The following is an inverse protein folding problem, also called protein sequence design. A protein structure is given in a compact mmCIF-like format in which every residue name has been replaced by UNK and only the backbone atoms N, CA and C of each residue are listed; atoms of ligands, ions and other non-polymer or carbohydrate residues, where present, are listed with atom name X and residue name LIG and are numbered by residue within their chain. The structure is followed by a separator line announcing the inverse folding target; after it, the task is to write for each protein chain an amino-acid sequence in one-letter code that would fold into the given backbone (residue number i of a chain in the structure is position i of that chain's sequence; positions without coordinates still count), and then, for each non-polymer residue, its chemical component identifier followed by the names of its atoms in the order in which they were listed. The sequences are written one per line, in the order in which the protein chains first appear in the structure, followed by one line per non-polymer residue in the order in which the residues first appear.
data_IF_669857636756
#
_entry.id   IF_669857636756
#
_cell.length_a   1.000
_cell.length_b   1.000
_cell.length_c   1.000
_cell.angle_alpha   90.00
_cell.angle_beta   90.00
_cell.angle_gamma   90.00
#
_symmetry.space_group_name_H-M   'P 1'
#
loop_
_entity.id
_entity.type
_entity.pdbx_description
1 polymer ?
#
# COMPACT_ATOMS: atom_id res chain seq x y z
N UNK A 1 -8.07 17.77 11.65
CA UNK A 1 -8.42 17.05 10.29
C UNK A 1 -7.50 17.41 9.42
N UNK A 2 -7.44 18.27 8.72
CA UNK A 2 -6.74 18.58 7.04
C UNK A 2 -5.46 18.41 7.37
N UNK A 3 -4.68 18.65 8.90
CA UNK A 3 -3.27 18.96 8.60
C UNK A 3 -3.36 17.36 9.19
N UNK A 4 -3.22 16.52 9.81
CA UNK A 4 -2.74 15.15 9.61
C UNK A 4 -3.09 14.59 8.42
N UNK A 5 -4.06 14.89 7.75
CA UNK A 5 -4.50 14.41 6.38
C UNK A 5 -3.26 14.59 4.94
N UNK A 6 -2.85 15.42 5.71
CA UNK A 6 -1.27 16.65 4.69
C UNK A 6 -0.28 15.83 5.02
N UNK A 7 -0.05 15.12 6.13
CA UNK A 7 1.29 14.37 6.66
C UNK A 7 1.13 13.13 6.40
N UNK A 8 -0.13 12.69 6.52
CA UNK A 8 -0.62 10.93 5.53
C UNK A 8 0.15 11.72 4.18
N UNK A 9 -0.29 11.77 3.60
CA UNK A 9 -0.10 12.36 2.43
C UNK A 9 1.21 12.61 1.76
N UNK A 10 1.76 13.33 2.82
CA UNK A 10 3.32 13.64 2.31
C UNK A 10 4.03 12.22 2.65
N UNK A 11 4.03 11.46 3.91
CA UNK A 11 4.66 10.21 3.66
C UNK A 11 4.60 9.15 3.09
N UNK A 12 3.09 9.11 2.57
CA UNK A 12 2.40 8.17 1.66
C UNK A 12 3.31 8.33 0.43
N UNK A 13 3.98 9.76 -0.26
CA UNK A 13 4.52 10.02 -1.34
C UNK A 13 6.14 9.75 -1.05
N UNK A 14 6.47 9.86 0.16
CA UNK A 14 7.79 9.89 0.44
C UNK A 14 8.09 8.04 0.27
N UNK A 15 6.84 6.90 1.00
CA UNK A 15 7.20 5.61 0.76
C UNK A 15 6.86 5.54 -0.85
N UNK A 16 6.35 5.72 -1.32
CA UNK A 16 6.37 5.60 -2.71
C UNK A 16 7.49 5.83 -3.67
N UNK A 17 8.10 6.82 -3.17
CA UNK A 17 9.65 7.41 -4.09
C UNK A 17 9.91 6.33 -3.52
N UNK A 18 10.75 5.69 -2.10
CA UNK A 18 11.43 4.90 -1.69
C UNK A 18 11.37 3.30 -2.19
N UNK A 19 10.24 2.91 -2.34
CA UNK A 19 10.10 1.91 -2.81
C UNK A 19 9.72 1.58 -4.27
N UNK A 20 9.89 2.80 -5.34
CA UNK A 20 10.39 2.67 -6.60
C UNK A 20 11.86 2.56 -6.63
N UNK A 21 12.76 2.94 -5.78
CA UNK A 21 13.82 2.45 -6.30
C UNK A 21 14.31 1.33 -5.95
N UNK A 22 13.27 0.34 -5.41
CA UNK A 22 13.75 -0.89 -5.03
C UNK A 22 13.27 -1.99 -6.84
N UNK A 23 12.72 -1.11 -7.61
CA UNK A 23 12.57 -2.14 -9.03
C UNK A 23 11.11 -3.22 -8.39
N UNK A 24 11.01 -3.66 -9.82
CA UNK A 24 9.15 -4.89 -8.95
C UNK A 24 9.80 -5.76 -8.48
N UNK A 25 11.41 -5.90 -8.68
CA UNK A 25 11.70 -7.38 -8.05
C UNK A 25 12.33 -7.52 -6.52
N UNK A 26 12.57 -5.82 -5.75
CA UNK A 26 12.49 -5.31 -5.06
C UNK A 26 11.18 -5.36 -4.01
N UNK A 27 10.15 -5.30 -4.42
CA UNK A 27 9.46 -5.00 -3.40
C UNK A 27 8.14 -6.13 -3.59
N UNK A 28 7.99 -6.64 -2.43
CA UNK A 28 7.20 -7.40 -2.03
C UNK A 28 5.27 -6.87 -2.59
N UNK A 29 4.80 -7.35 -3.24
CA UNK A 29 3.06 -7.06 -3.30
C UNK A 29 2.52 -6.78 -2.09
N UNK A 30 1.69 -6.44 -2.25
CA UNK A 30 0.89 -6.48 -0.95
C UNK A 30 0.03 -7.88 -0.22
N UNK A 31 0.27 -8.17 1.07
CA UNK A 31 -0.09 -9.14 1.36
C UNK A 31 1.06 -10.54 1.05
N UNK A 32 1.47 -10.16 0.11
CA UNK A 32 2.66 -11.73 -0.54
C UNK A 32 3.80 -12.15 0.65
N UNK A 33 3.52 -13.80 0.54
CA UNK A 33 3.92 -14.06 1.40
C UNK A 33 5.72 -14.10 0.94
N UNK A 34 6.88 -14.55 1.61
CA UNK A 34 8.18 -14.66 1.65
C UNK A 34 8.45 -15.36 0.35
N UNK A 35 7.52 -16.40 0.51
CA UNK A 35 8.16 -17.84 -0.02
C UNK A 35 7.11 -17.00 -1.81
N UNK A 36 5.93 -16.58 -2.30
CA UNK A 36 5.27 -16.48 -2.96
C UNK A 36 7.03 -14.92 -3.99
N UNK A 37 6.75 -14.32 -3.04
CA UNK A 37 7.96 -13.41 -3.49
C UNK A 37 9.13 -14.09 -4.00
N UNK A 38 9.50 -14.80 -3.42
CA UNK A 38 11.17 -15.37 -4.03
C UNK A 38 10.33 -16.65 -4.99
N UNK A 39 9.34 -16.88 -5.36
CA UNK A 39 8.96 -17.64 -6.17
C UNK A 39 9.20 -16.84 -7.63
N UNK A 40 8.46 -15.68 -7.55
CA UNK A 40 8.20 -14.12 -8.81
C UNK A 40 9.73 -14.01 -9.04
N UNK A 41 10.32 -13.78 -8.05
CA UNK A 41 11.81 -13.19 -8.31
C UNK A 41 12.99 -13.66 -8.30
N UNK A 42 13.04 -15.24 -7.80
CA UNK A 42 14.08 -15.90 -7.91
C UNK A 42 15.13 -16.26 -9.05
N UNK A 43 14.66 -15.63 -10.09
CA UNK A 43 15.68 -15.83 -11.18
C UNK A 43 16.40 -14.75 -10.77
N UNK A 44 15.83 -13.29 -10.78
CA UNK A 44 17.18 -12.27 -9.98
C UNK A 44 17.84 -12.70 -9.26
N UNK A 45 16.81 -12.67 -7.75
CA UNK A 45 18.13 -13.21 -6.98
C UNK A 45 19.10 -14.14 -7.03
N UNK A 46 19.33 -15.19 -7.97
CA UNK A 46 19.71 -15.97 -8.41
C UNK A 46 20.79 -15.33 -9.04
N UNK A 47 21.08 -14.77 -10.43
CA UNK A 47 21.61 -14.01 -11.32
C UNK A 47 22.58 -12.92 -10.29
N UNK A 48 21.99 -12.24 -9.19
CA UNK A 48 22.23 -11.67 -8.22
C UNK A 48 23.79 -11.86 -7.10
N UNK A 49 22.66 -13.44 -6.66
CA UNK A 49 23.60 -14.44 -5.79
C UNK A 49 24.99 -14.30 -6.50
N UNK A 50 25.05 -15.06 -8.13
CA UNK A 50 26.17 -15.33 -8.98
C UNK A 50 26.74 -14.20 -9.23
N UNK A 51 26.22 -13.18 -9.16
CA UNK A 51 27.57 -11.84 -9.46
C UNK A 51 28.48 -11.23 -8.52
N UNK A 52 27.57 -11.19 -6.99
CA UNK A 52 28.07 -11.02 -5.90
C UNK A 52 29.04 -11.94 -5.26
N UNK A 53 28.84 -13.47 -5.19
CA UNK A 53 29.76 -14.43 -4.68
C UNK A 53 30.46 -15.57 -5.53
N UNK A 54 29.70 -15.54 -6.78
CA UNK A 54 30.24 -16.43 -7.50
C UNK A 54 30.13 -18.06 -7.22
N UNK A 55 28.68 -17.97 -6.30
CA UNK A 55 28.68 -19.55 -6.30
C UNK A 55 27.74 -20.14 -7.11
N UNK A 56 28.13 -21.46 -7.52
CA UNK A 56 27.06 -22.73 -8.15
C UNK A 56 26.17 -23.22 -7.47
N UNK A 57 25.18 -23.80 -8.49
CA UNK A 57 24.54 -24.97 -8.44
C UNK A 57 23.59 -24.87 -7.14
N UNK A 58 24.04 -25.47 -5.80
CA UNK A 58 22.83 -25.49 -4.81
C UNK A 58 23.35 -24.68 -3.64
N UNK A 59 24.41 -24.28 -3.56
CA UNK A 59 24.82 -22.92 -2.78
C UNK A 59 23.96 -21.56 -3.33
N UNK A 60 24.23 -21.19 -4.51
CA UNK A 60 23.90 -20.42 -5.59
C UNK A 60 22.45 -20.25 -5.10
N UNK A 61 21.45 -21.24 -5.09
CA UNK A 61 20.15 -21.14 -4.72
C UNK A 61 19.74 -20.50 -3.13
N UNK A 62 20.82 -20.84 -2.31
CA UNK A 62 20.43 -20.89 -0.78
C UNK A 62 20.83 -18.96 -0.72
N UNK A 63 21.82 -19.09 -1.60
CA UNK A 63 22.62 -17.15 -1.47
C UNK A 63 21.44 -16.60 -1.76
N UNK A 64 21.04 -16.78 -3.58
CA UNK A 64 19.28 -16.11 -3.95
C UNK A 64 18.42 -15.91 -2.45
N UNK A 65 18.58 -17.43 -2.04
CA UNK A 65 17.35 -17.38 -0.88
C UNK A 65 17.41 -15.77 0.03
N UNK A 66 18.34 -16.55 0.36
CA UNK A 66 18.98 -15.21 1.49
C UNK A 66 18.93 -14.13 1.24
N UNK A 67 19.64 -13.59 -0.21
CA UNK A 67 19.12 -12.39 -0.57
C UNK A 67 17.67 -12.03 -0.54
N UNK A 68 16.92 -12.71 -0.82
CA UNK A 68 15.67 -12.10 -1.27
C UNK A 68 15.23 -12.06 0.24
N UNK A 69 15.06 -12.91 1.21
CA UNK A 69 14.47 -12.99 2.73
C UNK A 69 15.55 -11.79 2.74
N UNK A 70 16.36 -11.30 2.81
CA UNK A 70 16.78 -10.22 3.99
C UNK A 70 16.30 -8.76 3.42
N UNK A 71 15.48 -8.77 1.71
CA UNK A 71 15.20 -7.78 0.71
C UNK A 71 13.95 -7.52 1.25
N UNK A 72 12.95 -8.71 1.46
CA UNK A 72 11.77 -8.81 1.78
C UNK A 72 11.45 -8.09 2.95
N UNK A 73 12.03 -8.87 3.89
CA UNK A 73 12.20 -8.30 5.03
C UNK A 73 12.64 -6.43 5.73
N UNK A 74 13.51 -5.66 4.82
CA UNK A 74 13.53 -4.36 4.84
C UNK A 74 12.22 -3.88 4.14
N UNK A 75 11.86 -4.51 2.85
CA UNK A 75 10.56 -3.72 2.66
C UNK A 75 9.48 -3.48 2.88
N UNK A 76 9.05 -4.95 3.56
CA UNK A 76 8.29 -5.11 3.96
C UNK A 76 7.69 -4.24 5.09
N UNK A 77 7.72 -3.98 6.32
CA UNK A 77 7.31 -2.80 6.77
C UNK A 77 7.20 -1.80 6.35
N UNK A 78 7.90 -1.32 5.13
CA UNK A 78 7.36 0.29 4.42
C UNK A 78 6.48 0.20 3.30
N UNK A 79 6.11 -1.43 3.16
CA UNK A 79 4.60 -1.54 2.12
C UNK A 79 3.88 -1.88 3.17
N UNK A 80 3.54 -2.53 4.36
CA UNK A 80 2.84 -2.40 5.41
C UNK A 80 2.47 -0.97 5.63
N UNK A 81 3.55 0.39 6.01
CA UNK A 81 3.30 1.43 6.35
C UNK A 81 2.22 2.12 5.41
N UNK A 82 2.72 1.99 4.05
CA UNK A 82 2.22 2.22 2.79
C UNK A 82 0.94 2.15 2.48
N UNK A 83 0.46 0.70 2.97
CA UNK A 83 -1.19 0.47 3.24
C UNK A 83 -1.91 0.26 4.14
N UNK A 84 -1.19 0.69 4.67
CA UNK A 84 -2.23 0.81 5.78
C UNK A 84 -2.40 2.66 5.88
N UNK A 85 -1.81 3.28 5.10
CA UNK A 85 -1.53 5.27 4.72
C UNK A 85 -2.70 5.02 4.31
N UNK A 86 -3.02 4.31 2.92
CA UNK A 86 -4.09 4.03 1.68
C UNK A 86 -5.53 3.81 2.58
N UNK A 87 -5.48 2.73 3.19
CA UNK A 87 -6.53 1.99 3.87
C UNK A 87 -7.23 3.52 4.46
N UNK A 88 -6.59 4.38 5.69
CA UNK A 88 -6.41 5.57 6.24
C UNK A 88 -7.34 6.37 5.61
N UNK A 89 -6.40 6.58 3.98
CA UNK A 89 -6.81 7.55 3.25
C UNK A 89 -8.65 7.28 2.45
N UNK A 90 -8.52 5.98 2.26
CA UNK A 90 -10.10 5.56 1.53
C UNK A 90 -11.42 5.71 2.61
N UNK A 91 -10.99 5.65 4.09
CA UNK A 91 -12.03 5.80 5.04
C UNK A 91 -12.44 7.13 5.28
N UNK A 92 -11.60 7.64 5.05
CA UNK A 92 -11.99 9.22 5.43
C UNK A 92 -12.30 9.69 4.10
N UNK A 93 -12.36 8.98 2.91
CA UNK A 93 -13.29 9.69 1.34
C UNK A 93 -14.38 9.21 1.97
N UNK A 94 -14.36 7.79 2.14
CA UNK A 94 -16.26 7.21 2.07
C UNK A 94 -16.37 7.63 3.20
N UNK A 95 -16.24 8.48 4.68
CA UNK A 95 -17.12 9.00 5.93
C UNK A 95 -17.13 10.82 4.91
N UNK A 96 -16.73 11.32 4.40
CA UNK A 96 -16.92 12.27 4.13
C UNK A 96 -17.95 12.86 2.78
N UNK A 97 -17.99 11.05 2.31
CA UNK A 97 -18.96 11.61 1.25
C UNK A 97 -20.16 11.04 1.82
N UNK A 98 -19.85 9.98 2.47
CA UNK A 98 -21.35 9.49 3.90
C UNK A 98 -22.19 11.28 4.66
N UNK A 99 -20.99 11.66 4.90
CA UNK A 99 -21.49 12.90 5.49
C UNK A 99 -21.94 13.88 4.24
N UNK A 100 -21.79 13.71 3.62
CA UNK A 100 -22.01 14.50 1.98
C UNK A 100 -23.62 13.74 1.80
N UNK A 101 -23.86 12.68 1.65
CA UNK A 101 -25.21 11.87 1.29
C UNK A 101 -26.18 12.70 2.63
N UNK A 102 -25.64 12.22 4.05
CA UNK A 102 -26.88 12.03 4.75
C UNK A 102 -27.16 14.05 5.00
N UNK A 103 -25.67 14.46 4.58
CA UNK A 103 -26.93 16.17 4.63
C UNK A 103 -27.72 16.85 3.40
N UNK A 104 -27.17 15.94 2.31
CA UNK A 104 -28.42 15.92 1.29
C UNK A 104 -29.44 15.41 1.47
N UNK A 105 -29.45 14.32 2.07
CA UNK A 105 -30.81 13.47 2.13
C UNK A 105 -31.67 14.46 3.93
N UNK A 106 -31.33 15.23 4.46
CA UNK A 106 -31.58 15.81 5.43
C UNK A 106 -32.14 17.15 4.56
N UNK A 107 -31.35 18.08 3.78
CA UNK A 107 -31.75 18.71 3.28
C UNK A 107 -33.11 18.50 2.28
N UNK A 108 -33.79 16.97 1.83
CA UNK A 108 -34.43 16.62 0.86
C UNK A 108 -35.48 16.46 1.72
N UNK A 109 -35.30 15.95 2.94
CA UNK A 109 -36.57 15.86 3.78
C UNK A 109 -37.02 17.32 4.62
N UNK A 110 -35.78 18.05 4.74
CA UNK A 110 -36.28 19.35 5.11
C UNK A 110 -37.52 20.33 3.89
N UNK A 111 -37.14 20.35 2.39
CA UNK A 111 -37.58 20.95 1.69
C UNK A 111 -38.96 20.35 1.27
N UNK A 112 -39.69 19.66 1.47
CA UNK A 112 -41.11 18.48 1.67
C UNK A 112 -41.90 19.18 2.20
N UNK A 113 -41.49 19.74 3.56
CA UNK A 113 -42.14 20.42 4.77
C UNK A 113 -43.03 21.45 4.31
N UNK A 114 -43.55 21.59 3.05
CA UNK A 114 -44.70 22.82 3.07
C UNK A 114 -46.16 22.46 3.52
N UNK A 115 -46.28 23.41 4.06
CA UNK A 115 -47.43 23.51 5.25
C UNK A 115 -48.84 23.79 4.45
N UNK A 116 -49.94 22.57 4.27
CA UNK A 116 -51.21 22.60 3.95
C UNK A 116 -51.74 23.70 4.33
N UNK A 117 -52.33 24.76 3.48
CA UNK A 117 -52.92 25.86 4.17
C UNK A 117 -54.51 25.35 3.80
N UNK A 118 -55.01 25.19 4.84
CA UNK A 118 -56.33 25.24 4.71
C UNK A 118 -57.21 26.33 4.23
N UNK A 119 -58.25 26.39 3.43
CA UNK A 119 -59.15 27.39 3.25
C UNK A 119 -60.68 26.59 2.56
#
# INVERSE_FOLDING_TARGET
ARRKRGERLRRGLELRRRLCEYGEEGVPAFGESLKDFFDRTGGYWADTAHEAVQTTGKQLRRDGFSLAESRYNEVRPLMEEFSELLELEQAEMEADEEACRTRRDAAAAAGTARPREHK
#
